data_IF_407930496545
#
_entry.id   IF_407930496545
#
_cell.length_a   1.000
_cell.length_b   1.000
_cell.length_c   1.000
_cell.angle_alpha   90.00
_cell.angle_beta   90.00
_cell.angle_gamma   90.00
#
_symmetry.space_group_name_H-M   'P 1'
#
loop_
_entity.id
_entity.type
_entity.pdbx_description
1 polymer ?
#
# COMPACT_ATOMS: atom_id res chain seq x y z
N UNK A 1 7.05 -60.74 -22.10
CA UNK A 1 6.99 -59.89 -20.64
C UNK A 1 5.92 -58.60 -21.06
N UNK A 2 4.87 -59.05 -20.48
CA UNK A 2 3.81 -57.44 -20.72
C UNK A 2 4.18 -56.61 -20.13
N UNK A 3 4.11 -55.69 -20.48
CA UNK A 3 4.08 -54.10 -19.95
C UNK A 3 3.37 -53.85 -19.57
N UNK A 4 3.15 -53.49 -18.37
CA UNK A 4 2.38 -52.83 -17.54
C UNK A 4 2.44 -51.18 -17.49
N UNK A 5 1.77 -51.16 -18.69
CA UNK A 5 1.48 -49.60 -18.87
C UNK A 5 0.52 -49.30 -17.90
N UNK A 6 0.62 -47.98 -16.75
CA UNK A 6 -0.62 -47.50 -15.98
C UNK A 6 -1.42 -46.72 -17.10
N UNK A 7 -2.98 -47.33 -16.54
CA UNK A 7 -3.99 -46.66 -17.08
C UNK A 7 -3.95 -45.40 -16.92
N UNK A 8 -4.57 -44.81 -17.89
CA UNK A 8 -4.92 -43.11 -17.53
C UNK A 8 -5.92 -42.64 -16.42
N UNK A 9 -5.21 -41.99 -15.09
CA UNK A 9 -6.40 -41.37 -13.86
C UNK A 9 -8.04 -41.27 -14.91
N UNK A 10 -8.87 -41.55 -14.70
CA UNK A 10 -10.43 -41.98 -15.12
C UNK A 10 -10.71 -40.42 -15.02
N UNK A 11 -10.96 -39.30 -15.53
CA UNK A 11 -11.75 -37.91 -16.24
C UNK A 11 -12.79 -37.59 -15.07
N UNK A 12 -13.36 -38.44 -14.58
CA UNK A 12 -14.41 -38.63 -13.42
C UNK A 12 -13.26 -38.30 -12.33
N UNK A 13 -12.74 -39.13 -11.79
CA UNK A 13 -12.05 -38.54 -10.18
C UNK A 13 -11.49 -37.45 -10.19
N UNK A 14 -10.33 -37.29 -11.43
CA UNK A 14 -9.66 -35.48 -11.67
C UNK A 14 -11.19 -34.90 -11.44
N UNK A 15 -12.41 -34.81 -12.18
CA UNK A 15 -13.11 -33.73 -12.03
C UNK A 15 -13.71 -33.79 -10.92
N UNK A 16 -13.94 -34.62 -9.81
CA UNK A 16 -14.35 -34.85 -8.20
C UNK A 16 -13.03 -34.07 -7.51
N UNK A 17 -11.56 -34.40 -8.01
CA UNK A 17 -10.75 -33.76 -7.20
C UNK A 17 -10.64 -32.28 -7.52
N UNK A 18 -10.98 -31.98 -8.75
CA UNK A 18 -10.89 -30.33 -9.05
C UNK A 18 -12.12 -29.60 -8.10
N UNK A 19 -13.77 -30.21 -7.81
CA UNK A 19 -14.25 -30.12 -7.35
C UNK A 19 -14.55 -29.82 -5.77
N UNK A 20 -13.80 -31.08 -4.99
CA UNK A 20 -13.47 -31.09 -4.06
C UNK A 20 -12.49 -29.96 -3.23
N UNK A 21 -11.29 -29.62 -4.09
CA UNK A 21 -10.31 -28.81 -3.80
C UNK A 21 -10.62 -27.69 -3.93
N UNK A 22 -11.87 -27.62 -4.71
CA UNK A 22 -12.80 -25.87 -4.91
C UNK A 22 -13.25 -25.79 -3.02
N UNK A 23 -13.63 -26.69 -2.77
CA UNK A 23 -14.87 -26.89 -1.28
C UNK A 23 -14.00 -26.57 -0.39
N UNK A 24 -12.34 -26.83 -0.37
CA UNK A 24 -11.63 -26.71 0.80
C UNK A 24 -11.52 -25.03 0.96
N UNK A 25 -11.83 -24.22 0.01
CA UNK A 25 -11.27 -22.72 -0.14
C UNK A 25 -12.84 -21.99 -0.11
N UNK A 26 -13.69 -22.21 -0.42
CA UNK A 26 -15.67 -22.38 -0.62
C UNK A 26 -16.12 -22.33 0.97
N UNK A 27 -15.40 -24.01 1.99
CA UNK A 27 -15.86 -23.58 3.13
C UNK A 27 -15.64 -22.60 3.89
N UNK A 28 -14.46 -22.63 4.35
CA UNK A 28 -14.38 -21.30 5.38
C UNK A 28 -14.27 -19.65 5.18
N UNK A 29 -14.72 -19.34 3.54
CA UNK A 29 -14.75 -18.11 2.99
C UNK A 29 -16.59 -17.64 3.38
N UNK A 30 -16.13 -16.40 3.18
CA UNK A 30 -17.47 -15.73 3.20
C UNK A 30 -18.73 -16.34 2.21
N UNK A 31 -19.56 -16.44 2.31
CA UNK A 31 -20.51 -16.73 0.98
C UNK A 31 -21.52 -15.44 0.50
N UNK A 32 -20.98 -15.20 -0.86
CA UNK A 32 -21.89 -14.71 -1.52
C UNK A 32 -23.19 -14.48 -1.28
N UNK A 33 -24.08 -15.88 -1.89
CA UNK A 33 -25.23 -15.77 -1.32
C UNK A 33 -25.71 -17.05 -0.43
N UNK A 34 -27.46 -16.52 -0.20
CA UNK A 34 -27.55 -17.44 1.07
C UNK A 34 -27.63 -18.87 0.88
N UNK A 35 -27.39 -19.87 2.06
CA UNK A 35 -26.98 -21.15 2.11
C UNK A 35 -27.47 -22.39 0.80
N UNK A 36 -28.89 -22.16 0.38
CA UNK A 36 -29.47 -22.60 -1.17
C UNK A 36 -29.14 -22.42 -2.34
N UNK A 37 -28.71 -21.13 -2.55
CA UNK A 37 -28.33 -20.61 -3.58
C UNK A 37 -26.76 -21.35 -4.02
N UNK A 38 -26.38 -21.09 -2.73
CA UNK A 38 -24.79 -21.83 -2.98
C UNK A 38 -24.74 -23.07 -2.94
N UNK A 39 -25.71 -24.07 -2.29
CA UNK A 39 -25.69 -24.96 -2.56
C UNK A 39 -26.00 -25.65 -3.64
N UNK A 40 -27.24 -24.87 -4.65
CA UNK A 40 -27.24 -25.13 -5.88
C UNK A 40 -26.05 -25.21 -6.75
N UNK A 41 -25.59 -24.22 -7.04
CA UNK A 41 -24.28 -23.94 -7.55
C UNK A 41 -23.46 -24.59 -7.27
N UNK A 42 -23.20 -25.47 -5.96
CA UNK A 42 -22.09 -25.84 -5.76
C UNK A 42 -22.23 -27.63 -6.88
N UNK A 43 -23.58 -27.93 -6.42
CA UNK A 43 -24.09 -29.40 -7.38
C UNK A 43 -24.14 -28.71 -8.99
N UNK A 44 -24.08 -27.50 -9.36
CA UNK A 44 -24.57 -27.43 -10.89
C UNK A 44 -22.95 -27.43 -10.95
N UNK A 45 -21.92 -26.90 -10.37
CA UNK A 45 -20.39 -26.67 -10.77
C UNK A 45 -19.94 -28.38 -10.75
N UNK A 46 -20.35 -29.30 -9.78
CA UNK A 46 -19.91 -30.27 -10.31
C UNK A 46 -20.39 -31.14 -11.47
N UNK A 47 -21.82 -31.00 -11.72
CA UNK A 47 -21.94 -31.20 -12.88
C UNK A 47 -21.24 -31.09 -14.53
N UNK A 48 -21.28 -29.69 -14.35
CA UNK A 48 -20.65 -28.82 -15.43
C UNK A 48 -18.70 -29.60 -15.78
N UNK A 49 -17.94 -29.48 -14.25
CA UNK A 49 -16.92 -29.58 -14.18
C UNK A 49 -16.34 -31.40 -15.04
N UNK A 50 -17.40 -32.43 -14.07
CA UNK A 50 -17.80 -33.32 -14.85
C UNK A 50 -17.98 -33.37 -16.18
N UNK A 51 -18.88 -32.97 -16.91
CA UNK A 51 -19.15 -33.19 -18.41
C UNK A 51 -18.13 -32.59 -19.01
N UNK A 52 -17.48 -31.18 -18.81
CA UNK A 52 -16.33 -30.66 -19.54
C UNK A 52 -15.01 -32.02 -19.50
N UNK A 53 -14.55 -32.27 -18.33
CA UNK A 53 -13.43 -32.86 -17.95
C UNK A 53 -13.60 -34.71 -18.92
N UNK A 54 -15.03 -34.70 -18.93
CA UNK A 54 -15.18 -35.96 -19.46
C UNK A 54 -15.64 -35.91 -20.93
N UNK A 55 -15.84 -34.46 -21.45
CA UNK A 55 -15.96 -34.51 -22.84
C UNK A 55 -14.45 -34.13 -23.50
N UNK A 56 -13.51 -33.76 -22.89
CA UNK A 56 -12.35 -33.59 -23.13
C UNK A 56 -11.62 -34.98 -23.04
N UNK A 57 -11.65 -35.81 -22.76
CA UNK A 57 -11.04 -37.02 -21.86
C UNK A 57 -10.39 -37.44 -23.36
N UNK A 58 -10.95 -37.54 -24.85
CA UNK A 58 -10.23 -38.38 -25.72
C UNK A 58 -9.54 -37.07 -27.03
N UNK A 59 -8.91 -35.78 -26.32
CA UNK A 59 -8.76 -34.87 -27.13
C UNK A 59 -7.03 -35.31 -27.59
N UNK A 60 -7.13 -34.68 -29.19
CA UNK A 60 -5.60 -34.47 -29.63
C UNK A 60 -4.70 -33.49 -28.46
N UNK A 61 -3.17 -34.30 -28.29
CA UNK A 61 -2.69 -33.69 -27.13
C UNK A 61 -1.98 -32.47 -27.34
N UNK A 62 -2.31 -31.53 -28.25
CA UNK A 62 -1.98 -30.47 -28.52
C UNK A 62 -3.17 -29.16 -28.08
N UNK A 63 -4.33 -30.22 -28.09
CA UNK A 63 -5.59 -29.55 -27.06
C UNK A 63 -5.43 -29.89 -25.86
N UNK A 64 -5.02 -30.21 -25.32
CA UNK A 64 -4.84 -30.71 -23.97
C UNK A 64 -4.72 -29.47 -23.18
N UNK A 65 -3.25 -28.87 -23.17
CA UNK A 65 -2.81 -27.51 -22.42
C UNK A 65 -3.93 -26.54 -22.50
N UNK A 66 -4.75 -26.59 -23.51
CA UNK A 66 -5.87 -25.23 -23.70
C UNK A 66 -6.79 -25.72 -22.54
N UNK A 67 -7.59 -27.38 -22.79
CA UNK A 67 -8.44 -27.60 -21.75
C UNK A 67 -8.27 -27.55 -20.28
N UNK A 68 -6.89 -27.99 -20.18
CA UNK A 68 -6.31 -27.75 -17.99
C UNK A 68 -6.60 -26.31 -17.85
N UNK A 69 -6.44 -25.59 -18.74
CA UNK A 69 -6.44 -23.30 -18.91
C UNK A 69 -7.90 -23.47 -18.87
N UNK A 70 -8.91 -23.72 -19.16
CA UNK A 70 -10.09 -23.61 -19.39
C UNK A 70 -10.61 -24.56 -17.91
N UNK A 71 -10.31 -25.53 -17.29
CA UNK A 71 -10.45 -26.28 -16.22
C UNK A 71 -10.16 -25.02 -15.48
N UNK A 72 -8.81 -24.78 -15.06
CA UNK A 72 -9.01 -24.15 -14.03
C UNK A 72 -9.67 -22.92 -13.83
N UNK A 73 -9.91 -22.33 -15.01
CA UNK A 73 -10.27 -20.71 -15.33
C UNK A 73 -12.56 -21.52 -14.44
N UNK A 74 -12.56 -22.63 -14.89
CA UNK A 74 -13.81 -23.12 -14.24
C UNK A 74 -13.93 -23.23 -12.78
N UNK A 75 -12.86 -23.83 -12.16
CA UNK A 75 -12.13 -23.96 -10.80
C UNK A 75 -12.37 -22.32 -10.55
N UNK A 76 -11.40 -21.17 -10.55
CA UNK A 76 -11.81 -19.90 -10.32
C UNK A 76 -12.93 -19.21 -10.67
N UNK A 77 -14.03 -19.56 -11.31
CA UNK A 77 -15.12 -18.95 -11.84
C UNK A 77 -16.37 -19.74 -10.63
N UNK A 78 -16.14 -21.23 -10.44
CA UNK A 78 -16.86 -21.86 -9.21
C UNK A 78 -16.86 -21.07 -7.72
N UNK A 79 -15.08 -20.64 -7.44
CA UNK A 79 -14.86 -19.81 -5.98
C UNK A 79 -15.32 -18.72 -5.94
N UNK A 80 -15.32 -17.73 -7.30
CA UNK A 80 -15.41 -16.59 -7.53
C UNK A 80 -17.30 -15.73 -7.18
N UNK A 81 -18.40 -17.23 -7.84
CA UNK A 81 -19.12 -17.16 -7.95
C UNK A 81 -20.27 -17.55 -6.83
N UNK A 82 -19.27 -18.86 -5.84
CA UNK A 82 -19.83 -19.13 -4.53
C UNK A 82 -19.17 -17.95 -3.42
N UNK A 83 -18.38 -16.99 -3.18
CA UNK A 83 -17.64 -16.66 -2.13
C UNK A 83 -17.50 -15.10 -2.56
N UNK A 84 -18.27 -14.21 -1.19
CA UNK A 84 -17.86 -12.59 -1.46
C UNK A 84 -16.07 -12.10 -1.43
N UNK A 85 -15.77 -12.77 -2.84
CA UNK A 85 -14.14 -12.53 -2.65
C UNK A 85 -13.69 -11.57 -4.30
N UNK A 86 -12.85 -11.07 -4.07
CA UNK A 86 -12.41 -10.36 -5.56
C UNK A 86 -11.93 -11.35 -6.91
N UNK A 87 -11.45 -10.69 -7.53
CA UNK A 87 -11.60 -11.95 -8.91
C UNK A 87 -10.00 -12.06 -8.55
N UNK A 88 -9.13 -11.40 -8.34
CA UNK A 88 -7.53 -11.91 -8.02
C UNK A 88 -7.85 -12.80 -6.83
N UNK A 89 -8.13 -12.88 -5.71
CA UNK A 89 -8.69 -13.15 -4.22
C UNK A 89 -8.93 -15.18 -5.46
N UNK A 90 -9.81 -14.89 -5.91
CA UNK A 90 -10.63 -15.87 -6.15
C UNK A 90 -9.78 -16.75 -6.94
N UNK A 91 -9.16 -15.98 -7.79
CA UNK A 91 -8.15 -16.51 -8.88
C UNK A 91 -6.53 -17.42 -8.29
N UNK A 92 -6.18 -16.43 -6.91
CA UNK A 92 -5.17 -17.49 -6.22
C UNK A 92 -5.74 -18.36 -5.60
N UNK A 93 -6.53 -18.40 -5.09
CA UNK A 93 -7.32 -19.93 -4.59
C UNK A 93 -7.70 -20.84 -5.73
N UNK A 94 -8.31 -20.39 -6.69
CA UNK A 94 -8.20 -21.61 -7.74
C UNK A 94 -6.76 -22.15 -8.33
N UNK A 95 -5.89 -21.13 -8.27
CA UNK A 95 -4.82 -21.73 -8.55
C UNK A 95 -4.13 -22.79 -7.01
N UNK A 96 -3.88 -22.72 -6.03
CA UNK A 96 -3.76 -23.58 -5.24
C UNK A 96 -5.05 -24.79 -5.19
N UNK A 97 -6.10 -24.49 -5.37
CA UNK A 97 -7.10 -25.47 -5.23
C UNK A 97 -6.74 -26.71 -6.79
N UNK A 98 -6.13 -26.41 -7.83
CA UNK A 98 -5.63 -26.73 -8.84
C UNK A 98 -4.74 -27.29 -8.90
N UNK A 99 -2.85 -27.35 -8.10
CA UNK A 99 -2.30 -27.66 -7.69
C UNK A 99 -2.97 -29.11 -6.64
N UNK A 100 -3.67 -28.80 -5.69
CA UNK A 100 -4.43 -29.84 -4.89
C UNK A 100 -5.16 -30.86 -5.59
N UNK A 101 -5.96 -30.40 -6.33
CA UNK A 101 -6.87 -31.34 -7.19
C UNK A 101 -5.95 -32.57 -8.02
N UNK A 102 -4.76 -31.87 -8.52
CA UNK A 102 -3.64 -32.75 -9.50
C UNK A 102 -2.65 -33.29 -8.54
N UNK A 103 -2.57 -33.31 -6.83
CA UNK A 103 -1.89 -34.27 -6.02
C UNK A 103 -2.68 -35.24 -5.30
N UNK A 104 -4.15 -34.98 -5.47
CA UNK A 104 -5.37 -35.73 -4.76
C UNK A 104 -5.27 -36.94 -5.98
N UNK A 105 -5.54 -36.21 -6.89
CA UNK A 105 -5.97 -37.93 -8.29
C UNK A 105 -4.96 -37.87 -8.41
N UNK A 106 -3.51 -37.78 -8.30
CA UNK A 106 -2.33 -38.08 -8.71
C UNK A 106 -1.94 -39.28 -7.62
N UNK A 107 -2.45 -39.39 -6.65
CA UNK A 107 -2.39 -39.96 -5.47
C UNK A 107 -2.76 -40.86 -4.95
N UNK A 108 -4.09 -40.98 -5.19
CA UNK A 108 -5.04 -41.72 -4.90
C UNK A 108 -5.08 -43.03 -6.65
N UNK A 109 -4.32 -42.36 -7.79
CA UNK A 109 -4.46 -43.45 -8.14
C UNK A 109 -3.05 -44.02 -8.43
N UNK A 110 -2.12 -43.41 -7.93
CA UNK A 110 -0.79 -44.06 -7.62
C UNK A 110 -0.92 -45.13 -6.50
N UNK A 111 -1.81 -45.10 -5.56
CA UNK A 111 -2.37 -46.13 -4.50
C UNK A 111 -3.06 -47.43 -5.11
N UNK A 112 -4.07 -47.26 -5.95
CA UNK A 112 -4.81 -48.41 -6.20
C UNK A 112 -3.92 -48.66 -7.20
N UNK A 113 -3.03 -48.14 -8.18
CA UNK A 113 -1.73 -49.25 -9.11
C UNK A 113 -1.02 -49.63 -8.58
N UNK A 114 -0.22 -49.59 -7.06
CA UNK A 114 0.59 -50.13 -6.23
C UNK A 114 0.26 -50.96 -5.74
N UNK A 115 -1.12 -50.92 -4.98
CA UNK A 115 -1.27 -52.16 -4.31
C UNK A 115 -2.06 -53.30 -5.52
N UNK A 116 -2.24 -53.04 -6.86
CA UNK A 116 -3.33 -53.76 -7.60
C UNK A 116 -1.89 -53.60 -8.58
N UNK A 117 -1.15 -54.96 -8.76
CA UNK A 117 -0.08 -54.39 -9.52
C UNK A 117 -0.39 -55.62 -11.34
N UNK A 118 -1.59 -56.55 -10.86
CA UNK A 118 -1.88 -57.22 -11.93
C UNK A 118 -3.20 -56.73 -12.50
N UNK A 119 -4.39 -56.69 -11.65
CA UNK A 119 -5.70 -56.49 -12.00
C UNK A 119 -6.02 -55.23 -11.31
N UNK A 120 -7.06 -54.08 -11.74
CA UNK A 120 -7.25 -52.89 -11.53
C UNK A 120 -8.71 -54.12 -10.33
N UNK A 121 -8.57 -53.51 -8.94
CA UNK A 121 -9.87 -53.41 -7.91
C UNK A 121 -11.02 -53.19 -8.28
N UNK A 122 -12.22 -54.02 -7.87
CA UNK A 122 -13.28 -54.15 -8.44
C UNK A 122 -14.04 -52.19 -8.44
N UNK A 123 -14.77 -51.61 -8.89
CA UNK A 123 -15.15 -50.06 -8.58
C UNK A 123 -15.66 -50.38 -7.57
N UNK A 124 -16.32 -50.96 -6.40
CA UNK A 124 -16.63 -50.29 -5.04
C UNK A 124 -14.77 -50.11 -4.12
N UNK A 125 -14.28 -51.21 -4.51
CA UNK A 125 -12.54 -50.70 -3.78
C UNK A 125 -11.93 -49.73 -4.33
N UNK A 126 -12.47 -49.17 -5.52
CA UNK A 126 -11.58 -47.71 -6.19
C UNK A 126 -12.67 -46.63 -5.52
N UNK A 127 -13.60 -46.90 -5.62
CA UNK A 127 -14.54 -45.67 -5.10
C UNK A 127 -14.16 -45.43 -3.47
N UNK A 128 -13.89 -46.76 -2.47
CA UNK A 128 -13.66 -46.86 -0.85
C UNK A 128 -12.27 -45.91 -1.03
N UNK A 129 -11.38 -46.01 -2.17
CA UNK A 129 -9.97 -45.46 -1.60
C UNK A 129 -10.11 -43.86 -2.39
N UNK A 130 -10.59 -43.40 -3.09
CA UNK A 130 -11.25 -42.42 -3.58
C UNK A 130 -11.44 -41.62 -2.75
N UNK A 131 -12.71 -41.96 -1.69
CA UNK A 131 -13.38 -41.35 -0.69
C UNK A 131 -12.63 -41.15 0.28
N UNK A 132 -11.58 -41.97 0.63
CA UNK A 132 -10.81 -42.04 1.80
C UNK A 132 -9.37 -41.33 1.51
N UNK A 133 -8.83 -41.23 0.64
CA UNK A 133 -7.63 -40.19 -0.11
C UNK A 133 -8.17 -39.02 -0.10
N UNK A 134 -8.92 -38.33 -0.74
CA UNK A 134 -9.59 -37.35 -1.17
C UNK A 134 -10.11 -36.47 0.13
N UNK A 135 -10.75 -37.04 1.11
CA UNK A 135 -11.22 -36.75 2.34
C UNK A 135 -10.52 -36.36 3.41
N UNK A 136 -9.31 -37.55 3.12
CA UNK A 136 -8.13 -37.01 4.15
C UNK A 136 -7.00 -35.73 3.87
N UNK A 137 -7.16 -35.72 2.65
CA UNK A 137 -6.05 -34.78 2.19
C UNK A 137 -7.32 -33.86 2.45
N UNK A 138 -8.37 -33.62 2.12
CA UNK A 138 -9.22 -32.14 2.20
C UNK A 138 -9.45 -31.67 3.54
N UNK A 139 -9.70 -32.89 4.47
CA UNK A 139 -9.99 -32.77 5.63
C UNK A 139 -8.47 -31.96 6.33
N UNK A 140 -7.37 -32.25 6.19
CA UNK A 140 -5.69 -31.83 6.62
C UNK A 140 -5.68 -30.64 6.18
N UNK A 141 -6.01 -30.46 4.69
CA UNK A 141 -5.70 -29.26 4.11
C UNK A 141 -6.86 -27.70 4.74
N UNK A 142 -8.06 -28.70 4.57
CA UNK A 142 -8.97 -27.41 5.34
C UNK A 142 -8.53 -27.14 6.79
N UNK A 143 -7.99 -27.63 8.21
CA UNK A 143 -7.53 -27.69 8.83
C UNK A 143 -6.12 -26.72 9.08
N UNK A 144 -5.39 -26.80 8.18
CA UNK A 144 -4.09 -26.21 7.54
C UNK A 144 -4.55 -24.76 7.55
N UNK A 145 -5.25 -24.41 6.58
CA UNK A 145 -5.62 -23.54 5.86
C UNK A 145 -6.67 -22.30 6.44
N UNK A 146 -7.35 -23.08 7.45
CA UNK A 146 -8.50 -22.39 7.86
C UNK A 146 -7.83 -21.40 8.87
N UNK A 147 -6.12 -22.12 9.83
CA UNK A 147 -5.63 -20.79 10.67
C UNK A 147 -5.34 -19.55 9.80
N UNK A 148 -5.11 -19.93 8.55
CA UNK A 148 -3.95 -18.86 8.27
C UNK A 148 -4.90 -17.64 7.29
N UNK A 149 -6.30 -18.12 6.94
CA UNK A 149 -7.38 -17.73 6.19
C UNK A 149 -8.35 -16.01 6.89
N UNK A 150 -8.47 -15.03 6.30
CA UNK A 150 -8.30 -14.00 7.27
C UNK A 150 -9.90 -14.14 7.22
N UNK A 151 -10.42 -14.05 8.12
CA UNK A 151 -11.95 -14.11 8.66
C UNK A 151 -13.07 -13.23 8.11
N UNK A 152 -12.55 -12.17 7.58
CA UNK A 152 -13.00 -10.97 6.19
C UNK A 152 -13.38 -11.96 4.74
N UNK A 153 -12.06 -13.62 4.26
CA UNK A 153 -11.87 -13.74 3.06
C UNK A 153 -11.55 -13.36 2.66
N UNK A 154 -10.92 -11.98 2.89
CA UNK A 154 -10.09 -10.94 1.34
C UNK A 154 -8.73 -11.02 1.63
N UNK A 155 -7.98 -11.34 1.03
CA UNK A 155 -6.53 -11.75 1.09
C UNK A 155 -6.28 -10.39 0.21
N UNK A 156 -6.81 -9.87 -0.32
CA UNK A 156 -6.39 -8.13 -1.01
C UNK A 156 -4.90 -8.69 -1.74
N UNK A 157 -5.03 -9.99 -2.28
CA UNK A 157 -3.69 -9.81 -3.10
C UNK A 157 -3.39 -8.88 -4.30
N UNK A 158 -2.00 -8.44 -3.63
CA UNK A 158 -1.60 -7.60 -5.04
C UNK A 158 -0.96 -8.46 -6.35
N UNK A 159 -0.89 -7.51 -7.69
CA UNK A 159 -0.19 -8.34 -8.72
C UNK A 159 0.67 -8.86 -8.72
N UNK A 160 1.76 -8.45 -7.98
CA UNK A 160 3.11 -9.10 -7.81
C UNK A 160 2.66 -10.49 -7.07
N UNK A 161 2.22 -10.79 -6.02
CA UNK A 161 1.70 -11.78 -5.43
C UNK A 161 0.83 -12.95 -6.52
N UNK A 162 -0.36 -12.26 -7.03
CA UNK A 162 -0.54 -13.04 -8.10
C UNK A 162 0.17 -13.90 -9.27
N UNK A 163 1.07 -12.87 -9.69
CA UNK A 163 1.55 -13.49 -10.47
C UNK A 163 3.27 -14.43 -10.03
N UNK A 164 3.66 -14.10 -8.87
CA UNK A 164 4.55 -14.99 -8.25
C UNK A 164 3.73 -16.50 -7.78
N UNK A 165 2.64 -16.52 -7.20
CA UNK A 165 1.87 -17.69 -7.64
C UNK A 165 1.59 -18.55 -8.77
N UNK A 166 1.34 -17.96 -9.98
CA UNK A 166 0.87 -18.56 -11.24
C UNK A 166 2.09 -18.60 -11.59
N UNK A 167 3.76 -17.95 -11.62
CA UNK A 167 4.82 -18.72 -11.79
C UNK A 167 4.94 -20.21 -11.22
N UNK A 168 4.48 -20.13 -9.71
CA UNK A 168 4.73 -21.12 -9.21
C UNK A 168 4.17 -22.45 -9.66
N UNK A 169 2.72 -22.00 -9.55
CA UNK A 169 1.71 -23.05 -10.17
C UNK A 169 2.24 -23.71 -11.56
N UNK A 170 2.64 -22.52 -12.68
CA UNK A 170 3.38 -23.18 -14.15
C UNK A 170 4.34 -23.89 -13.87
N UNK A 171 5.24 -23.76 -12.88
CA UNK A 171 6.39 -24.59 -12.97
C UNK A 171 6.26 -25.64 -12.44
N UNK A 172 5.61 -25.89 -11.27
CA UNK A 172 4.68 -27.05 -10.98
C UNK A 172 4.29 -28.02 -11.97
N UNK A 173 3.29 -27.44 -12.64
CA UNK A 173 2.69 -28.19 -13.75
C UNK A 173 3.35 -28.54 -14.53
N UNK A 174 4.49 -28.29 -15.22
CA UNK A 174 5.44 -28.37 -16.48
C UNK A 174 6.25 -29.57 -15.54
N UNK A 175 6.54 -29.26 -15.02
CA UNK A 175 7.51 -30.62 -14.04
C UNK A 175 6.81 -32.01 -14.09
N UNK A 176 5.35 -31.92 -13.08
CA UNK A 176 4.58 -32.39 -12.62
C UNK A 176 4.40 -33.46 -14.07
N UNK A 177 3.78 -32.69 -15.50
CA UNK A 177 3.48 -33.33 -16.38
C UNK A 177 4.66 -33.46 -17.70
N UNK A 178 5.95 -32.78 -17.33
CA UNK A 178 7.24 -33.18 -17.94
C UNK A 178 7.11 -34.88 -19.04
N UNK A 179 7.11 -35.41 -18.15
CA UNK A 179 6.87 -37.18 -18.27
C UNK A 179 5.86 -37.59 -19.51
N UNK A 180 4.65 -36.81 -19.48
CA UNK A 180 3.51 -37.08 -20.25
C UNK A 180 3.78 -36.34 -21.87
N UNK A 181 4.44 -35.87 -21.78
CA UNK A 181 5.18 -35.12 -23.46
C UNK A 181 6.25 -35.75 -23.46
N UNK A 182 6.89 -36.37 -23.20
CA UNK A 182 8.26 -36.83 -23.33
C UNK A 182 8.09 -38.54 -23.64
N UNK A 183 6.78 -38.95 -23.42
CA UNK A 183 6.25 -40.62 -23.77
C UNK A 183 5.98 -40.89 -25.42
N UNK A 184 6.12 -39.56 -25.78
CA UNK A 184 6.15 -39.82 -27.40
C UNK A 184 7.54 -40.01 -28.25
N UNK A 185 8.78 -40.52 -27.21
CA UNK A 185 10.02 -40.66 -27.88
C UNK A 185 10.76 -41.87 -27.08
N UNK A 186 10.89 -43.25 -27.72
CA UNK A 186 12.07 -43.80 -27.20
C UNK A 186 12.43 -44.41 -25.51
N UNK A 187 12.04 -43.86 -24.54
CA UNK A 187 11.83 -44.23 -23.02
C UNK A 187 10.84 -44.19 -22.41
N UNK A 188 9.83 -45.10 -23.38
CA UNK A 188 8.45 -45.62 -22.77
C UNK A 188 8.33 -46.92 -22.02
N UNK A 189 9.81 -47.71 -21.79
CA UNK A 189 9.72 -49.19 -21.67
C UNK A 189 10.29 -49.28 -20.06
N UNK A 190 9.29 -49.40 -18.93
CA UNK A 190 9.61 -49.67 -17.82
C UNK A 190 9.77 -48.96 -16.50
N UNK A 191 9.20 -47.40 -16.68
CA UNK A 191 9.37 -46.68 -15.78
C UNK A 191 7.98 -45.78 -15.57
N UNK A 192 7.26 -46.41 -15.99
CA UNK A 192 5.43 -45.53 -15.53
C UNK A 192 5.28 -45.31 -14.32
N UNK A 193 5.63 -46.10 -13.50
CA UNK A 193 5.30 -46.41 -11.79
C UNK A 193 6.07 -45.15 -11.13
N UNK A 194 7.62 -45.36 -11.73
CA UNK A 194 8.17 -44.19 -11.02
C UNK A 194 7.70 -42.85 -11.37
N UNK A 195 7.43 -42.60 -12.70
CA UNK A 195 7.00 -41.62 -13.23
C UNK A 195 5.86 -41.12 -12.34
N UNK A 196 4.98 -41.82 -11.61
CA UNK A 196 3.92 -41.58 -11.31
C UNK A 196 4.41 -40.98 -9.08
N UNK A 197 5.52 -41.81 -9.42
CA UNK A 197 5.84 -41.15 -8.27
C UNK A 197 6.44 -39.79 -8.39
N UNK A 198 7.23 -39.50 -8.85
CA UNK A 198 7.94 -37.87 -9.21
C UNK A 198 6.84 -36.96 -9.15
N UNK A 199 5.95 -37.28 -10.05
CA UNK A 199 4.57 -36.19 -9.97
C UNK A 199 3.73 -35.90 -8.90
N UNK A 200 3.38 -37.41 -7.81
CA UNK A 200 2.33 -36.89 -6.75
C UNK A 200 3.62 -36.04 -5.93
N UNK A 201 4.73 -36.25 -5.68
CA UNK A 201 6.08 -35.52 -5.17
C UNK A 201 6.38 -34.13 -5.23
N UNK A 202 6.42 -33.96 -6.36
CA UNK A 202 6.26 -32.71 -7.38
C UNK A 202 5.05 -31.75 -6.64
N UNK A 203 3.89 -32.26 -6.85
CA UNK A 203 2.93 -31.81 -7.15
C UNK A 203 2.50 -31.56 -5.24
N UNK A 204 2.86 -32.59 -4.33
CA UNK A 204 3.16 -32.25 -2.87
C UNK A 204 3.85 -31.20 -2.62
N UNK A 205 5.10 -31.04 -2.93
CA UNK A 205 6.18 -29.74 -3.20
C UNK A 205 5.87 -29.07 -3.39
N UNK A 206 4.83 -28.39 -4.46
CA UNK A 206 4.04 -27.62 -5.23
C UNK A 206 3.12 -27.10 -3.99
N UNK A 207 2.54 -27.85 -3.44
CA UNK A 207 1.41 -27.15 -2.26
C UNK A 207 2.18 -26.87 -0.99
N UNK A 208 3.26 -27.32 -0.74
CA UNK A 208 3.73 -26.73 0.77
C UNK A 208 4.71 -26.08 0.70
N UNK A 209 4.67 -25.30 -1.20
CA UNK A 209 5.58 -23.79 -1.35
C UNK A 209 4.30 -22.57 -1.62
N UNK A 210 3.33 -23.51 -2.43
CA UNK A 210 2.16 -22.48 -2.16
C UNK A 210 1.62 -22.30 -1.03
N UNK A 211 1.77 -23.17 -0.19
CA UNK A 211 1.10 -22.76 1.50
C UNK A 211 2.13 -21.66 2.62
N UNK A 212 3.41 -21.85 2.30
CA UNK A 212 4.55 -20.88 2.28
C UNK A 212 3.97 -19.62 1.95
N UNK A 213 3.89 -19.43 0.89
CA UNK A 213 3.15 -18.42 -0.34
C UNK A 213 2.24 -17.70 0.50
N UNK A 214 1.14 -18.60 1.03
CA UNK A 214 -0.28 -18.05 1.48
C UNK A 214 0.18 -17.52 2.62
N UNK A 215 0.77 -18.21 3.91
CA UNK A 215 1.24 -17.25 5.07
C UNK A 215 1.87 -16.15 4.87
N UNK A 216 2.82 -16.01 4.08
CA UNK A 216 3.80 -15.10 3.89
C UNK A 216 2.97 -13.45 2.82
N UNK A 217 1.92 -14.23 2.22
CA UNK A 217 0.93 -12.69 1.66
C UNK A 217 -0.26 -12.28 2.76
N UNK A 218 0.00 -13.39 3.82
CA UNK A 218 -0.89 -13.43 4.95
C UNK A 218 -0.33 -12.07 6.06
N UNK A 219 0.76 -12.53 6.04
CA UNK A 219 2.14 -11.67 7.02
C UNK A 219 1.86 -9.94 6.31
N UNK A 220 2.21 -10.33 5.24
CA UNK A 220 2.13 -9.12 4.33
C UNK A 220 1.42 -8.14 4.17
N UNK A 221 0.31 -8.63 4.50
CA UNK A 221 -0.98 -7.65 4.33
C UNK A 221 -1.35 -7.27 6.35
N UNK A 222 -1.07 -8.18 7.06
CA UNK A 222 -1.19 -7.59 8.63
C UNK A 222 0.10 -6.66 8.69
N UNK A 223 1.30 -6.73 8.41
CA UNK A 223 1.92 -5.10 8.34
C UNK A 223 1.88 -4.15 7.74
N UNK A 224 0.77 -4.22 6.12
CA UNK A 224 0.87 -3.15 6.20
C UNK A 224 -0.43 -2.20 6.56
N UNK A 225 -1.29 -3.18 7.02
CA UNK A 225 -2.47 -2.55 8.19
C UNK A 225 -2.11 -2.09 9.40
N UNK A 226 -1.28 -2.42 10.00
CA UNK A 226 -0.10 -2.26 11.01
C UNK A 226 0.31 -0.93 10.73
N UNK A 227 1.36 -0.71 9.72
CA UNK A 227 1.91 0.64 8.84
C UNK A 227 1.06 1.48 8.83
N UNK A 228 -0.17 1.58 8.25
CA UNK A 228 -1.54 2.24 8.24
C UNK A 228 -1.65 3.00 9.13
N UNK A 229 -2.09 2.10 10.45
CA UNK A 229 -2.72 2.54 11.80
C UNK A 229 -1.39 3.50 12.57
N UNK A 230 -0.01 2.85 12.52
CA UNK A 230 0.83 3.67 12.75
C UNK A 230 0.94 5.00 12.29
N UNK A 231 1.04 5.16 11.03
CA UNK A 231 0.44 6.40 10.40
C UNK A 231 -0.29 7.23 10.97
N UNK A 232 -1.46 6.78 10.58
CA UNK A 232 -2.40 7.77 11.57
C UNK A 232 -2.59 8.53 12.87
N UNK A 233 -2.08 7.22 13.50
CA UNK A 233 -1.47 7.60 15.34
C UNK A 233 -0.31 8.56 14.98
N UNK A 234 0.66 8.29 14.44
CA UNK A 234 1.88 9.59 14.28
C UNK A 234 1.31 10.61 13.55
N UNK A 235 0.27 10.90 13.13
CA UNK A 235 -0.40 11.86 12.54
C UNK A 235 -1.06 13.06 13.90
N UNK A 236 -1.54 11.91 14.23
CA UNK A 236 -2.59 12.49 15.38
C UNK A 236 -1.62 12.87 16.50
N UNK A 237 -0.61 12.45 16.86
CA UNK A 237 0.62 12.56 17.98
C UNK A 237 0.74 14.17 17.26
N UNK A 238 0.93 14.76 16.42
CA UNK A 238 1.58 15.67 16.05
C UNK A 238 0.83 17.05 15.91
N UNK A 239 -0.50 16.21 15.99
CA UNK A 239 -2.12 17.35 15.58
C UNK A 239 -1.50 18.05 17.12
N UNK A 240 -2.10 16.83 18.05
CA UNK A 240 -1.87 16.96 19.39
C UNK A 240 -0.91 17.97 19.95
N UNK A 241 0.26 17.87 19.36
CA UNK A 241 1.62 18.38 20.13
C UNK A 241 1.17 19.77 19.59
N UNK A 242 0.69 20.34 18.42
CA UNK A 242 0.57 21.33 17.28
C UNK A 242 -0.02 22.02 18.38
N UNK A 243 -1.52 21.33 18.62
CA UNK A 243 -2.54 21.75 19.40
C UNK A 243 -2.17 22.20 20.92
N UNK A 244 -1.29 21.83 21.83
CA UNK A 244 -0.79 21.76 22.87
C UNK A 244 0.25 23.13 23.04
N UNK A 245 1.13 22.98 22.07
CA UNK A 245 1.82 24.06 22.20
C UNK A 245 1.03 25.75 21.42
N UNK A 246 0.14 25.79 20.66
CA UNK A 246 -0.51 26.95 20.84
C UNK A 246 -1.56 27.07 22.30
N UNK A 247 -1.99 26.02 22.48
CA UNK A 247 -2.50 26.38 24.19
C UNK A 247 -1.70 27.18 25.23
N UNK A 248 -0.50 26.60 25.26
CA UNK A 248 0.27 26.79 26.06
C UNK A 248 0.99 28.65 25.79
N UNK A 249 0.82 28.49 24.09
CA UNK A 249 1.18 29.92 23.74
C UNK A 249 0.20 31.34 24.04
N UNK A 250 -1.44 30.90 23.87
CA UNK A 250 -2.37 31.61 24.38
C UNK A 250 -2.50 31.58 26.07
N UNK A 251 -1.80 30.68 27.17
CA UNK A 251 -1.90 30.60 28.38
C UNK A 251 -0.71 31.43 28.55
N UNK A 252 0.45 31.13 28.30
CA UNK A 252 1.49 32.58 27.99
C UNK A 252 0.94 33.64 27.85
N UNK A 253 0.41 34.26 26.92
CA UNK A 253 -0.22 35.72 26.54
C UNK A 253 -1.38 35.85 27.69
N UNK A 254 -2.31 35.20 27.87
CA UNK A 254 -2.94 35.50 28.82
C UNK A 254 -2.73 35.75 30.43
N UNK A 255 -1.24 35.25 30.60
CA UNK A 255 -1.02 35.86 32.06
C UNK A 255 0.13 36.89 31.49
N UNK A 256 0.47 37.33 30.73
CA UNK A 256 1.14 38.35 30.51
C UNK A 256 0.44 39.93 30.08
N UNK A 257 -0.95 39.51 29.43
CA UNK A 257 -1.83 40.51 29.51
C UNK A 257 -2.66 40.82 30.86
N UNK A 258 -2.54 40.09 31.26
CA UNK A 258 -3.13 40.32 33.10
C UNK A 258 -2.28 40.40 34.18
N UNK A 259 -1.09 40.38 33.91
CA UNK A 259 0.12 41.11 34.55
C UNK A 259 0.04 42.72 34.02
N UNK A 260 0.20 43.40 32.54
CA UNK A 260 -0.37 44.08 31.97
C UNK A 260 -1.25 45.19 32.83
N UNK A 261 -2.42 44.84 32.68
CA UNK A 261 -3.61 45.49 33.18
C UNK A 261 -3.49 45.45 34.65
N UNK A 262 -2.85 44.69 35.49
CA UNK A 262 -2.35 44.96 36.89
C UNK A 262 -1.52 46.13 37.13
N UNK A 263 -0.59 46.06 36.82
CA UNK A 263 0.64 47.04 36.34
C UNK A 263 -0.30 48.82 36.10
N UNK A 264 -1.29 48.63 35.58
CA UNK A 264 -2.13 49.90 34.64
C UNK A 264 -2.78 50.16 35.52
N UNK A 265 -3.13 49.38 36.28
CA UNK A 265 -4.61 49.18 37.56
C UNK A 265 -3.88 50.07 38.82
N UNK A 266 -2.80 49.96 38.94
CA UNK A 266 -1.35 49.95 40.03
C UNK A 266 -1.44 51.66 39.89
N UNK A 267 -1.03 52.20 38.56
CA UNK A 267 -0.46 53.20 38.34
C UNK A 267 -1.45 54.64 38.35
N UNK A 268 -1.19 55.61 39.64
CA UNK A 268 -1.78 56.55 39.66
C UNK A 268 -1.57 57.38 38.70
N UNK A 269 -0.42 58.10 38.43
CA UNK A 269 0.17 58.74 37.72
C UNK A 269 -0.57 58.88 36.40
N UNK A 270 -1.01 60.13 35.63
CA UNK A 270 -2.12 59.90 34.39
C UNK A 270 -1.21 59.94 33.36
N UNK A 271 -0.14 60.74 33.62
CA UNK A 271 1.04 60.81 32.10
C UNK A 271 1.54 59.10 32.09
N UNK A 272 2.20 58.25 32.83
CA UNK A 272 2.96 57.25 33.33
C UNK A 272 1.83 55.97 32.23
N UNK A 273 0.43 56.47 32.60
CA UNK A 273 -0.51 55.45 32.61
C UNK A 273 -0.74 55.58 30.86
N UNK A 274 -0.82 56.62 30.23
CA UNK A 274 -0.72 57.33 29.21
C UNK A 274 0.49 56.28 28.38
N UNK A 275 1.55 57.03 29.07
CA UNK A 275 2.79 56.08 28.35
C UNK A 275 2.91 54.65 28.31
N UNK A 276 2.45 53.65 29.12
CA UNK A 276 2.32 52.54 29.41
C UNK A 276 1.15 52.30 28.02
N UNK A 277 0.08 52.58 28.08
CA UNK A 277 -1.11 52.65 27.41
C UNK A 277 -0.51 52.82 25.94
N UNK A 278 0.00 53.85 25.52
CA UNK A 278 0.62 53.78 24.14
C UNK A 278 1.85 52.77 23.85
N UNK A 279 2.16 52.72 24.77
CA UNK A 279 3.20 51.13 24.41
C UNK A 279 2.61 49.84 24.21
N UNK A 280 1.80 49.49 24.79
CA UNK A 280 0.61 48.51 24.52
C UNK A 280 -0.02 48.51 22.68
N UNK A 281 -0.51 49.80 22.88
CA UNK A 281 -0.80 49.98 21.86
C UNK A 281 0.08 49.91 20.37
N UNK A 282 1.36 50.48 20.84
CA UNK A 282 2.46 50.52 20.27
C UNK A 282 3.18 48.75 19.72
N UNK A 283 3.10 47.97 20.70
CA UNK A 283 2.74 46.46 20.49
C UNK A 283 2.18 45.74 19.94
N UNK A 284 0.68 46.13 20.11
CA UNK A 284 -0.57 45.62 19.27
C UNK A 284 -0.68 46.28 18.27
N UNK A 285 -0.11 47.60 17.65
CA UNK A 285 -0.24 47.60 16.28
C UNK A 285 1.22 46.77 15.60
N UNK A 286 2.38 46.79 16.59
CA UNK A 286 3.28 46.46 15.98
C UNK A 286 3.00 45.02 15.64
N UNK A 287 1.70 44.02 16.42
CA UNK A 287 1.48 42.59 16.26
C UNK A 287 0.48 42.43 15.17
N UNK A 288 -0.86 43.41 15.55
CA UNK A 288 -1.41 43.53 13.59
C UNK A 288 -0.28 44.34 12.16
N UNK A 289 0.22 44.76 12.29
CA UNK A 289 1.48 45.21 11.59
C UNK A 289 2.32 44.49 10.72
N UNK A 290 2.43 42.73 11.25
CA UNK A 290 3.37 41.96 11.00
C UNK A 290 1.99 41.22 10.43
N UNK A 291 2.64 41.32 8.79
CA UNK A 291 1.54 40.17 7.43
C UNK A 291 0.23 40.50 7.60
N UNK A 292 -0.46 41.10 7.27
CA UNK A 292 -1.61 41.40 6.53
C UNK A 292 -1.24 41.06 4.85
N UNK A 293 -1.42 39.38 4.70
CA UNK A 293 -1.05 39.30 3.10
C UNK A 293 -2.23 38.95 2.33
N UNK A 294 -3.70 39.57 3.36
CA UNK A 294 -4.71 38.86 2.58
C UNK A 294 -5.69 37.76 3.11
N UNK A 295 -4.66 36.46 3.62
CA UNK A 295 -4.77 34.88 3.25
C UNK A 295 -4.84 34.83 5.01
N UNK A 296 -5.81 34.83 5.91
CA UNK A 296 -5.95 34.68 7.37
C UNK A 296 -4.98 33.66 7.89
N UNK A 297 -4.79 32.16 6.77
CA UNK A 297 -3.71 31.07 7.44
C UNK A 297 -2.92 31.75 7.25
N UNK A 298 -2.14 31.97 6.17
CA UNK A 298 -0.92 32.40 5.70
C UNK A 298 -0.14 33.81 6.87
N UNK A 299 -0.98 34.67 7.45
CA UNK A 299 -0.55 35.35 8.12
C UNK A 299 -0.36 34.72 9.45
N UNK A 300 -1.26 34.03 9.74
CA UNK A 300 -1.18 33.38 11.27
C UNK A 300 0.10 32.30 11.19
N UNK A 301 0.35 31.85 10.49
CA UNK A 301 1.76 30.97 10.18
C UNK A 301 3.06 32.06 10.56
N UNK A 302 2.83 32.82 9.36
CA UNK A 302 4.02 34.15 9.52
C UNK A 302 4.02 34.74 10.52
N UNK A 303 3.74 34.99 11.30
CA UNK A 303 3.56 35.89 12.34
C UNK A 303 4.16 34.96 13.73
N UNK A 304 3.39 33.76 13.90
CA UNK A 304 3.90 33.20 14.60
C UNK A 304 5.72 32.82 14.33
N UNK A 305 6.01 32.80 13.23
CA UNK A 305 7.40 32.35 12.60
C UNK A 305 8.38 33.31 13.03
N UNK A 306 7.62 35.06 12.48
CA UNK A 306 8.26 36.02 12.48
C UNK A 306 8.42 36.51 14.10
N UNK A 307 7.51 35.89 14.99
CA UNK A 307 8.01 36.28 16.26
C UNK A 307 8.99 35.67 17.01
N UNK A 308 9.11 34.16 16.68
CA UNK A 308 10.32 33.60 16.58
C UNK A 308 11.38 34.13 15.93
N UNK A 309 12.11 34.35 15.05
CA UNK A 309 12.84 34.59 14.48
C UNK A 309 12.86 35.88 15.14
N UNK A 310 12.57 36.67 15.53
CA UNK A 310 12.27 38.02 16.17
C UNK A 310 13.01 37.92 17.36
N UNK A 311 12.67 36.71 18.64
CA UNK A 311 13.24 36.13 19.65
C UNK A 311 14.88 35.32 19.69
N UNK A 312 14.98 35.11 18.57
CA UNK A 312 16.58 34.31 18.74
C UNK A 312 17.31 35.40 17.04
N UNK A 313 17.08 36.76 17.29
CA UNK A 313 17.62 37.59 16.99
C UNK A 313 18.30 37.03 15.44
N UNK A 314 17.01 36.58 14.54
CA UNK A 314 17.22 35.88 12.92
C UNK A 314 16.16 37.47 12.71
N UNK A 315 16.54 37.67 11.46
CA UNK A 315 16.22 38.86 10.11
C UNK A 315 15.23 38.51 9.60
N UNK A 316 14.01 38.61 9.77
CA UNK A 316 12.67 37.87 8.94
C UNK A 316 12.19 38.95 7.60
N UNK A 317 11.75 38.44 6.57
CA UNK A 317 11.54 39.66 5.48
C UNK A 317 10.61 38.96 4.82
N UNK A 318 9.43 39.36 5.28
CA UNK A 318 8.49 38.69 3.88
C UNK A 318 7.67 39.68 3.12
N UNK A 319 7.22 39.31 1.99
CA UNK A 319 6.79 39.70 0.66
C UNK A 319 5.99 39.41 0.02
N UNK A 320 4.54 38.93 0.39
CA UNK A 320 3.53 38.04 0.11
C UNK A 320 2.12 38.40 0.22
N UNK A 321 1.44 38.17 -1.43
CA UNK A 321 0.36 38.47 -1.60
C UNK A 321 -0.26 36.90 -0.78
N UNK A 322 -0.92 36.89 -0.10
CA UNK A 322 -1.89 35.38 0.69
C UNK A 322 -2.98 35.35 -0.55
N UNK A 323 -3.30 36.18 -1.05
CA UNK A 323 -4.89 35.94 -1.85
C UNK A 323 -4.56 34.91 -3.06
N UNK A 324 -3.33 34.83 -3.25
CA UNK A 324 -3.13 33.93 -4.29
C UNK A 324 -2.93 32.60 -3.81
N UNK A 325 -3.02 32.34 -2.59
CA UNK A 325 -3.05 31.21 -1.98
C UNK A 325 -4.79 30.82 -2.17
N UNK A 326 -5.41 31.51 -2.06
CA UNK A 326 -7.50 31.37 -1.59
C UNK A 326 -7.56 29.71 -2.32
N UNK A 327 -6.86 29.41 -3.70
CA UNK A 327 -7.66 27.96 -4.32
C UNK A 327 -6.68 26.56 -3.41
N UNK A 328 -5.59 26.60 -2.39
CA UNK A 328 -4.94 26.13 -1.66
C UNK A 328 -5.64 25.48 -0.46
N UNK A 329 -5.90 24.35 -0.47
CA UNK A 329 -6.49 23.66 1.06
C UNK A 329 -5.28 24.43 2.40
N UNK A 330 -6.14 25.20 3.23
CA UNK A 330 -5.26 25.83 4.72
C UNK A 330 -4.27 24.44 5.09
N UNK A 331 -4.48 22.94 5.54
CA UNK A 331 -3.45 22.51 5.50
C UNK A 331 -2.17 22.17 4.59
N UNK A 332 -2.36 22.35 3.35
CA UNK A 332 -1.27 22.49 2.47
C UNK A 332 -0.17 23.61 2.58
N UNK A 333 -1.32 24.58 2.60
CA UNK A 333 -0.99 26.07 3.06
C UNK A 333 -0.07 25.63 4.20
N UNK A 334 -0.31 25.83 5.44
CA UNK A 334 0.74 24.74 6.49
C UNK A 334 1.50 24.20 6.26
N UNK A 335 1.49 23.32 5.76
CA UNK A 335 2.54 22.21 5.44
C UNK A 335 3.69 22.48 4.51
N UNK A 336 3.63 23.42 3.68
CA UNK A 336 4.06 24.22 2.94
C UNK A 336 5.20 24.95 3.53
N UNK A 337 4.84 26.30 4.27
CA UNK A 337 4.73 27.54 5.07
C UNK A 337 5.55 26.76 6.16
N UNK A 338 5.37 25.88 6.59
CA UNK A 338 5.82 25.37 8.75
C UNK A 338 7.11 24.88 7.55
N UNK A 339 7.20 23.60 7.00
CA UNK A 339 7.76 23.20 6.92
C UNK A 339 9.34 23.97 6.07
N UNK A 340 8.87 24.91 5.44
CA UNK A 340 10.07 25.30 4.60
C UNK A 340 11.00 26.64 5.74
N UNK A 341 10.12 27.15 6.59
CA UNK A 341 10.42 28.72 7.67
C UNK A 341 11.14 27.41 8.58
N UNK A 342 10.39 26.26 9.57
CA UNK A 342 11.53 25.36 10.10
C UNK A 342 12.33 24.90 9.46
N UNK A 343 12.85 24.70 8.29
CA UNK A 343 14.29 24.54 7.85
C UNK A 343 14.95 25.41 7.96
N UNK A 344 14.58 27.11 7.56
CA UNK A 344 15.21 27.98 7.65
C UNK A 344 15.23 28.37 9.03
N UNK A 345 14.81 28.59 9.67
CA UNK A 345 14.46 28.81 11.35
C UNK A 345 16.25 27.71 11.83
N UNK A 346 16.00 26.72 11.43
CA UNK A 346 16.78 25.67 12.13
C UNK A 346 18.39 25.83 11.59
N UNK A 347 18.65 26.32 10.25
CA UNK A 347 19.75 26.53 9.57
C UNK A 347 20.05 27.68 10.37
N UNK A 348 19.54 28.80 10.21
CA UNK A 348 19.97 30.10 10.87
C UNK A 348 20.55 30.33 12.26
N UNK A 349 19.97 29.34 12.99
CA UNK A 349 19.92 28.70 14.69
C UNK A 349 21.60 28.86 14.71
N UNK A 350 22.62 27.66 13.77
CA UNK A 350 23.20 27.51 13.77
C UNK A 350 24.33 28.31 13.63
N UNK A 351 24.06 29.55 13.05
CA UNK A 351 25.12 30.39 12.55
C UNK A 351 25.61 31.59 13.59
N UNK A 352 26.92 31.30 14.58
CA UNK A 352 27.22 32.76 15.33
C UNK A 352 27.37 33.54 15.37
N UNK A 353 26.65 34.49 14.34
CA UNK A 353 27.09 35.65 13.97
C UNK A 353 24.90 36.15 13.55
N UNK A 354 24.84 36.98 14.52
CA UNK A 354 23.55 37.44 14.90
C UNK A 354 22.98 38.37 13.41
N UNK A 355 24.18 39.09 13.26
CA UNK A 355 23.89 39.74 11.81
C UNK A 355 23.51 38.91 10.45
N UNK A 356 24.20 38.01 10.15
CA UNK A 356 24.24 37.37 8.92
C UNK A 356 22.97 36.48 8.84
N UNK A 357 21.88 36.41 9.90
CA UNK A 357 20.61 35.34 10.26
C UNK A 357 19.71 36.22 9.60
N UNK A 358 19.49 35.98 8.63
CA UNK A 358 18.78 36.36 7.21
C UNK A 358 17.50 35.29 6.91
N UNK A 359 16.27 35.61 6.78
CA UNK A 359 15.24 35.36 6.15
C UNK A 359 14.69 35.58 4.95
N UNK A 360 14.12 35.81 3.82
CA UNK A 360 13.54 36.15 3.08
C UNK A 360 12.47 34.80 2.54
N UNK A 361 11.32 35.56 2.44
CA UNK A 361 9.97 34.92 2.19
C UNK A 361 9.15 35.86 1.08
N UNK A 362 8.90 35.33 -0.11
CA UNK A 362 8.45 36.10 -1.26
C UNK A 362 6.87 35.04 -1.67
N UNK A 363 6.21 36.02 -1.87
CA UNK A 363 4.62 35.21 -2.50
C UNK A 363 4.11 36.13 -3.96
N UNK A 364 4.43 35.48 -4.66
CA UNK A 364 4.28 36.13 -6.26
C UNK A 364 3.85 35.61 -6.72
N UNK A 365 2.84 36.27 -8.13
CA UNK A 365 2.14 36.10 -9.01
C UNK A 365 3.31 36.11 -10.14
N UNK A 366 3.74 35.34 -11.09
CA UNK A 366 4.40 35.22 -12.37
C UNK A 366 4.40 34.93 -13.62
N UNK A 367 2.85 35.71 -14.87
CA UNK A 367 2.26 35.05 -15.63
C UNK A 367 1.31 34.12 -14.98
N UNK A 368 0.69 33.16 -15.55
CA UNK A 368 0.51 32.26 -14.95
C UNK A 368 0.49 31.42 -14.43
N UNK A 369 1.44 31.52 -13.28
CA UNK A 369 2.71 30.50 -12.05
C UNK A 369 2.59 31.64 -11.09
N UNK A 370 1.96 30.78 -9.72
CA UNK A 370 2.06 31.04 -8.74
C UNK A 370 3.26 30.78 -8.21
N UNK A 371 4.37 31.70 -7.55
CA UNK A 371 5.80 31.46 -7.05
C UNK A 371 5.97 31.82 -5.42
N UNK A 372 6.26 30.98 -4.78
CA UNK A 372 6.83 30.76 -3.41
C UNK A 372 8.37 30.44 -3.54
N UNK A 373 8.83 32.12 -2.77
CA UNK A 373 10.23 31.70 -2.23
C UNK A 373 10.59 31.55 -1.17
N UNK A 374 11.27 30.81 -0.46
CA UNK A 374 12.21 31.22 0.22
C UNK A 374 13.60 30.93 0.61
N UNK A 375 13.86 31.74 1.13
CA UNK A 375 15.38 32.30 0.82
C UNK A 375 16.13 32.38 2.33
N UNK A 376 17.67 31.28 2.81
CA UNK A 376 17.75 32.06 3.95
C UNK A 376 19.55 31.54 3.84
N UNK A 377 20.09 32.56 4.69
CA UNK A 377 21.62 32.27 4.36
C UNK A 377 21.89 31.50 5.23
N UNK A 378 23.39 30.46 4.88
CA UNK A 378 24.16 29.17 5.70
C UNK A 378 25.26 29.42 5.38
N UNK A 379 26.07 29.08 6.90
CA UNK A 379 27.08 28.49 6.51
C UNK A 379 27.69 27.15 6.60
N UNK A 380 28.81 26.78 5.71
CA UNK A 380 29.23 25.60 5.58
C UNK A 380 29.13 24.89 4.65
N UNK A 381 29.34 23.51 4.19
CA UNK A 381 29.44 22.72 2.92
C UNK A 381 27.78 21.91 3.16
N UNK A 382 27.09 21.82 1.89
CA UNK A 382 26.38 21.97 1.66
C UNK A 382 26.37 19.69 0.75
N UNK A 383 26.35 18.52 1.53
CA UNK A 383 26.55 17.71 1.23
C UNK A 383 25.15 17.27 0.12
N UNK A 384 25.63 16.77 -1.26
CA UNK A 384 24.98 16.46 -2.39
C UNK A 384 24.95 15.54 -2.19
N UNK A 385 24.17 14.14 -2.97
CA UNK A 385 24.46 12.97 -3.34
C UNK A 385 23.30 12.57 -4.26
N UNK A 386 23.77 12.42 -5.57
CA UNK A 386 22.59 11.97 -6.14
C UNK A 386 21.65 13.13 -6.74
N UNK A 387 22.03 14.37 -6.92
CA UNK A 387 21.03 15.56 -6.75
C UNK A 387 20.38 15.72 -5.74
N UNK A 388 20.52 15.19 -4.50
CA UNK A 388 19.53 15.34 -3.00
C UNK A 388 20.44 16.16 -2.15
N UNK A 389 19.60 16.85 -1.52
CA UNK A 389 20.62 17.31 -0.41
C UNK A 389 20.79 16.42 0.84
N UNK A 390 21.55 15.92 1.40
CA UNK A 390 21.78 15.07 2.66
C UNK A 390 21.71 15.91 3.60
N UNK A 391 20.78 15.55 4.90
CA UNK A 391 20.33 16.33 6.07
C UNK A 391 21.69 16.05 6.55
N UNK A 392 21.96 17.42 7.57
CA UNK A 392 23.38 16.97 8.43
C UNK A 392 23.21 16.49 10.17
N UNK A 393 22.04 16.10 10.35
CA UNK A 393 21.91 15.85 11.54
C UNK A 393 21.73 14.37 12.24
N UNK A 394 22.33 13.90 13.04
CA UNK A 394 22.75 12.72 13.66
C UNK A 394 21.93 12.00 13.59
N UNK A 395 20.40 12.44 14.16
CA UNK A 395 19.58 10.91 13.79
C UNK A 395 18.80 11.17 12.44
N UNK A 396 19.40 9.78 12.10
CA UNK A 396 18.86 9.40 10.65
C UNK A 396 17.42 8.81 10.44
N UNK A 397 16.56 8.66 12.12
CA UNK A 397 15.61 8.09 11.80
C UNK A 397 14.08 8.83 11.37
N UNK A 398 14.55 10.43 12.24
CA UNK A 398 13.41 11.14 11.92
C UNK A 398 13.65 12.23 10.88
N UNK A 399 14.69 12.84 10.08
CA UNK A 399 14.63 14.09 9.29
C UNK A 399 14.79 13.74 7.85
N UNK A 400 13.99 14.93 7.30
CA UNK A 400 14.55 14.45 5.53
C UNK A 400 13.04 14.38 5.21
N UNK A 401 11.88 15.23 6.15
CA UNK A 401 10.66 14.87 5.71
C UNK A 401 10.31 15.94 5.23
N UNK A 402 10.91 17.07 5.86
CA UNK A 402 10.09 18.86 5.72
C UNK A 402 9.99 18.55 3.96
N UNK A 403 11.29 18.59 3.14
CA UNK A 403 11.11 18.90 1.92
C UNK A 403 10.49 17.57 0.86
N UNK A 404 10.53 16.74 1.50
CA UNK A 404 9.73 15.58 1.17
C UNK A 404 8.52 15.81 1.14
N UNK A 405 7.92 16.76 2.17
CA UNK A 405 6.50 16.94 2.70
C UNK A 405 6.14 18.20 1.62
N UNK A 406 6.76 19.23 1.51
CA UNK A 406 6.84 20.07 0.54
C UNK A 406 6.49 19.81 -0.90
N UNK A 407 7.16 18.69 -1.65
CA UNK A 407 6.96 18.13 -3.03
C UNK A 407 5.76 17.12 -3.02
N UNK A 408 5.57 16.72 -2.07
CA UNK A 408 4.16 16.39 -1.61
C UNK A 408 2.96 16.53 -2.26
N UNK A 409 2.74 17.90 -1.28
CA UNK A 409 1.96 18.55 -1.12
C UNK A 409 1.80 19.53 -2.68
N UNK A 410 3.12 20.04 -3.22
CA UNK A 410 3.14 20.93 -4.39
C UNK A 410 2.90 20.01 -5.30
N UNK A 411 2.94 18.75 -5.11
CA UNK A 411 2.50 17.97 -6.54
C UNK A 411 1.13 17.85 -6.62
N UNK A 412 0.46 18.18 -5.60
CA UNK A 412 -1.35 17.92 -5.46
C UNK A 412 -1.38 19.08 -6.55
N UNK A 413 -0.78 20.09 -6.44
CA UNK A 413 -1.18 21.19 -7.50
C UNK A 413 -0.16 21.15 -8.47
N UNK A 414 -0.18 20.37 -8.87
CA UNK A 414 0.79 19.95 -10.36
C UNK A 414 1.92 20.92 -10.58
N UNK A 415 2.42 21.22 -9.30
CA UNK A 415 3.83 22.26 -9.06
C UNK A 415 5.13 21.52 -9.33
N UNK A 416 5.85 22.34 -8.68
CA UNK A 416 7.73 21.97 -9.16
C UNK A 416 8.45 22.31 -8.13
N UNK A 417 9.04 21.77 -7.49
CA UNK A 417 10.06 22.58 -6.53
C UNK A 417 11.53 22.10 -7.14
N UNK A 418 12.03 23.25 -6.94
CA UNK A 418 13.47 23.65 -7.04
C UNK A 418 13.85 24.17 -5.82
N UNK A 419 15.75 23.56 -5.86
CA UNK A 419 16.30 24.49 -4.73
C UNK A 419 17.55 24.55 -5.10
N UNK A 420 18.32 25.64 -5.54
CA UNK A 420 19.38 26.03 -5.97
C UNK A 420 20.26 26.84 -4.44
N UNK A 421 21.48 26.56 -4.82
CA UNK A 421 22.72 27.17 -3.95
C UNK A 421 23.58 28.23 -4.35
N UNK A 422 23.52 29.23 -3.79
CA UNK A 422 24.62 30.32 -4.40
C UNK A 422 24.82 31.50 -3.76
N UNK A 423 26.65 31.25 -3.53
CA UNK A 423 26.97 32.67 -2.32
C UNK A 423 26.21 32.76 -0.96
N UNK A 424 26.42 31.26 -0.54
CA UNK A 424 26.01 31.31 0.87
C UNK A 424 24.62 31.25 1.11
N UNK A 425 23.94 31.38 -0.51
CA UNK A 425 22.34 31.64 0.25
C UNK A 425 21.77 29.97 -0.11
N UNK A 426 20.40 29.62 0.69
CA UNK A 426 19.91 28.15 -0.17
C UNK A 426 18.61 28.92 -0.66
N UNK A 427 17.97 28.41 -1.76
CA UNK A 427 17.03 29.11 -2.35
C UNK A 427 16.22 28.12 -2.31
N UNK A 428 14.92 27.90 -1.74
CA UNK A 428 13.62 26.99 -2.12
C UNK A 428 12.99 27.75 -2.96
N UNK A 429 12.56 27.50 -4.17
CA UNK A 429 11.66 27.76 -5.03
C UNK A 429 10.71 27.10 -5.50
N UNK A 430 9.42 27.49 -5.13
CA UNK A 430 8.54 26.67 -5.50
C UNK A 430 7.72 26.71 -6.49
N UNK A 431 6.94 26.73 -7.82
CA UNK A 431 6.23 27.00 -8.95
C UNK A 431 4.71 26.14 -8.87
N UNK A 432 3.78 26.86 -8.85
CA UNK A 432 2.64 26.08 -8.90
C UNK A 432 2.02 27.07 -10.12
N UNK A 433 1.31 26.06 -11.09
CA UNK A 433 0.33 26.62 -12.42
C UNK A 433 -0.86 27.20 -11.77
N UNK A 434 -1.44 28.01 -11.77
CA UNK A 434 -2.56 28.81 -11.74
C UNK A 434 -3.71 28.87 -13.00
N UNK A 435 -4.61 28.09 -12.72
CA UNK A 435 -5.70 27.71 -13.51
C UNK A 435 -6.56 29.13 -14.06
N UNK A 436 -6.49 29.24 -15.25
CA UNK A 436 -7.42 30.17 -15.61
C UNK A 436 -8.36 30.29 -14.82
N UNK A 437 -9.24 31.09 -14.19
CA UNK A 437 -10.64 31.71 -13.50
C UNK A 437 -11.32 32.21 -15.03
N UNK A 438 -12.32 31.39 -15.42
CA UNK A 438 -13.14 31.95 -16.83
C UNK A 438 -13.47 33.78 -16.28
N UNK A 439 -12.96 34.14 -15.63
CA UNK A 439 -12.91 35.90 -15.69
C UNK A 439 -12.21 36.48 -16.81
N UNK A 440 -11.34 35.88 -16.70
CA UNK A 440 -10.07 36.60 -18.02
C UNK A 440 -10.40 36.63 -18.81
N UNK A 441 -11.44 35.43 -19.60
CA UNK A 441 -11.59 35.20 -20.95
C UNK A 441 -12.70 36.53 -21.50
N UNK A 442 -13.23 37.17 -20.70
CA UNK A 442 -14.35 38.06 -20.83
C UNK A 442 -14.05 39.64 -20.57
N UNK A 443 -12.76 40.14 -20.55
CA UNK A 443 -12.02 41.25 -20.77
C UNK A 443 -10.90 41.18 -21.69
N UNK A 444 -10.64 40.60 -23.16
CA UNK A 444 -10.01 40.34 -23.82
C UNK A 444 -10.49 39.85 -25.13
N UNK A 445 -12.06 40.16 -25.09
CA UNK A 445 -12.81 39.78 -26.34
C UNK A 445 -13.24 40.88 -26.65
#
# INVERSE_FOLDING_TARGET
MMEHLMPDIPRIYTALAEWIACLIFIFPLKKRFEWWKSAFIIVGMLIVQSAFLVSTGNVLIYFWIPCMIIADFLMIAFIHLCCDVNFRDAGYFGMIAFVVAEFMASMEWQIVCSIWTRQLPGAGMQVLILVAVYGAVAFLLWKLLQQHLPKDGKLNISLKEYFSAALIVIAVFAVSNLSFISNTGAFSDGYALEIGHVRTIVDLGGIAVLYAHLIQCGELRVRRELEAVQNVLQNQYVQYKQSRESIDLINYKYHDLKHQIAVLRSETDPEKRNEFLNHMEDEIRQYEAQNKTGNKVLDTVLTSKSLYCAKHGITFTCVADGTLLDFMDIMDICSIFGNALDNAIECELKIADKEKRLIHVTVSQQKNFLILRFENYYEGSLKVKEGRFLTTKKEKEFHGYGIKSIRYTVNKYDGAVSIDTKENWFDLKILIPMKKTASDEAQNG
#
